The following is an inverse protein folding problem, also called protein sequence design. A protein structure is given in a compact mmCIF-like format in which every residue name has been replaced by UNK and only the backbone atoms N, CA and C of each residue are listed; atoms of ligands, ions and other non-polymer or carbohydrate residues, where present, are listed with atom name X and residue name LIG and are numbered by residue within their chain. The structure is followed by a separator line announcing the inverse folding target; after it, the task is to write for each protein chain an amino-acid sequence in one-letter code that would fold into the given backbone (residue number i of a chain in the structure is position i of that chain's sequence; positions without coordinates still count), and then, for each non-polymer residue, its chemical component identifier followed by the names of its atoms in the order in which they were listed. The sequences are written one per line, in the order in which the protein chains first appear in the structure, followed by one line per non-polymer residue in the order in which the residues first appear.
data_IF_718716492063
#
_entry.id   IF_718716492063
#
_cell.length_a   1.000
_cell.length_b   1.000
_cell.length_c   1.000
_cell.angle_alpha   90.00
_cell.angle_beta   90.00
_cell.angle_gamma   90.00
#
_symmetry.space_group_name_H-M   'P 1'
#
loop_
_entity.id
_entity.type
_entity.pdbx_description
1 polymer ?
#
# COMPACT_ATOMS: atom_id res chain seq x y z
N UNK A 1 3.37 5.29 8.09
CA UNK A 1 3.96 5.37 6.98
C UNK A 1 4.87 6.40 7.40
N UNK A 2 4.30 7.43 8.51
CA UNK A 2 5.21 8.64 9.32
C UNK A 2 6.45 7.97 9.95
N UNK A 3 6.23 7.11 11.04
CA UNK A 3 7.50 6.13 11.84
C UNK A 3 8.15 5.72 10.75
N UNK A 4 7.81 5.31 9.63
CA UNK A 4 8.74 4.57 8.86
C UNK A 4 9.77 5.56 8.16
N UNK A 5 8.82 6.57 7.83
CA UNK A 5 9.59 7.96 7.45
C UNK A 5 10.99 8.47 8.03
N UNK A 6 10.53 8.61 9.66
CA UNK A 6 11.41 8.67 10.46
C UNK A 6 12.33 7.88 10.53
N UNK A 7 12.26 6.21 10.68
CA UNK A 7 13.21 5.59 10.85
C UNK A 7 14.43 5.64 9.89
N UNK A 8 13.78 5.92 8.30
CA UNK A 8 14.53 5.88 7.12
C UNK A 8 15.70 6.85 6.93
N UNK A 9 15.05 8.02 7.90
CA UNK A 9 16.57 9.20 8.27
C UNK A 9 17.17 8.97 9.50
N UNK A 10 16.96 8.15 10.20
CA UNK A 10 17.96 7.42 11.21
C UNK A 10 19.21 7.33 10.92
N UNK A 11 20.30 7.46 12.17
CA UNK A 11 21.59 6.57 12.04
C UNK A 11 22.06 5.23 11.98
N UNK A 12 20.58 4.89 12.14
CA UNK A 12 20.66 2.71 11.90
C UNK A 12 21.14 2.93 10.33
N UNK A 13 20.50 3.79 8.95
CA UNK A 13 21.03 3.82 7.68
C UNK A 13 22.25 4.59 7.00
N UNK A 14 23.01 5.19 8.61
CA UNK A 14 24.25 5.80 8.21
C UNK A 14 25.44 4.92 6.87
N UNK A 15 25.51 5.90 6.10
CA UNK A 15 26.81 4.99 4.96
C UNK A 15 25.35 3.72 3.96
N UNK A 16 24.97 3.48 3.88
CA UNK A 16 23.38 2.81 3.02
C UNK A 16 22.37 3.64 2.89
N UNK A 17 21.69 2.64 2.36
CA UNK A 17 20.01 3.57 1.33
C UNK A 17 19.04 2.04 2.16
N UNK A 18 18.16 2.83 3.15
CA UNK A 18 16.80 2.08 3.37
C UNK A 18 16.20 1.68 2.00
N UNK A 19 15.92 0.50 2.42
CA UNK A 19 14.91 -0.62 0.79
C UNK A 19 14.31 -1.04 1.69
N UNK A 20 12.81 -0.60 0.93
CA UNK A 20 11.86 -1.76 1.91
C UNK A 20 11.94 -3.11 1.26
N UNK A 21 11.74 -3.95 2.05
CA UNK A 21 11.60 -5.74 2.02
C UNK A 21 10.62 -5.98 0.65
N UNK A 22 9.49 -5.28 1.06
CA UNK A 22 8.44 -5.51 0.08
C UNK A 22 8.09 -3.99 -0.51
N UNK A 23 8.62 -4.28 -1.94
CA UNK A 23 8.29 -2.95 -2.52
C UNK A 23 6.58 -2.50 -2.45
N UNK A 24 6.78 -0.60 -1.95
CA UNK A 24 5.55 -0.25 -1.51
C UNK A 24 4.62 -0.30 -2.71
N UNK A 25 5.34 -0.08 -4.14
CA UNK A 25 5.22 0.02 -5.24
C UNK A 25 4.31 -1.19 -5.98
N UNK A 26 4.02 -2.23 -5.34
CA UNK A 26 3.36 -3.33 -5.27
C UNK A 26 2.61 -3.32 -4.25
N UNK A 27 2.35 -2.68 -3.51
CA UNK A 27 1.34 -3.14 -2.17
C UNK A 27 1.55 -3.42 -0.78
N UNK A 28 3.14 -3.31 -0.85
CA UNK A 28 3.39 -4.00 0.65
C UNK A 28 3.33 -2.56 1.41
N UNK A 29 3.42 -2.60 3.09
CA UNK A 29 3.29 -1.74 3.93
C UNK A 29 4.98 -0.87 3.42
N UNK A 30 4.34 0.64 3.73
CA UNK A 30 5.34 1.07 4.28
C UNK A 30 5.48 1.48 6.23
N UNK A 31 6.60 0.60 6.67
CA UNK A 31 6.37 0.65 8.07
C UNK A 31 8.10 0.54 8.14
N UNK A 32 8.59 0.56 9.32
CA UNK A 32 9.67 0.60 9.99
C UNK A 32 10.16 -0.64 9.99
N UNK A 33 9.48 -1.93 10.37
CA UNK A 33 9.96 -3.51 10.57
C UNK A 33 10.27 -3.69 8.90
N UNK A 34 9.81 -3.37 7.98
CA UNK A 34 10.23 -3.39 6.57
C UNK A 34 10.98 -2.53 6.20
N UNK A 35 11.49 -1.84 6.63
CA UNK A 35 12.95 -1.62 5.98
C UNK A 35 14.35 -2.37 6.08
N UNK A 36 15.36 -2.55 5.66
CA UNK A 36 17.03 -2.85 5.31
C UNK A 36 18.03 -2.51 4.66
N UNK A 37 19.03 -2.77 5.42
CA UNK A 37 19.86 -1.72 5.03
C UNK A 37 20.33 -2.49 3.46
N UNK A 38 20.64 -1.52 2.43
CA UNK A 38 21.13 -1.94 1.21
C UNK A 38 22.16 -0.80 0.82
N UNK A 39 23.13 -1.17 -0.11
CA UNK A 39 24.30 -0.52 -1.01
C UNK A 39 23.21 0.24 -1.59
N UNK A 40 23.60 1.87 -2.44
CA UNK A 40 22.62 2.30 -3.30
C UNK A 40 23.07 1.69 -4.27
N UNK A 41 24.02 0.60 -4.81
CA UNK A 41 24.28 0.07 -6.14
C UNK A 41 22.94 -1.14 -6.61
N UNK A 42 22.81 -1.81 -4.99
CA UNK A 42 22.37 -3.24 -4.87
C UNK A 42 20.20 -2.48 -4.90
N UNK A 43 20.45 -1.07 -3.83
CA UNK A 43 19.18 -0.85 -4.08
C UNK A 43 18.34 -0.51 -5.40
N UNK A 44 19.53 0.09 -6.18
CA UNK A 44 19.11 0.41 -7.51
C UNK A 44 19.05 -0.66 -8.41
N UNK A 45 19.73 -1.41 -8.37
CA UNK A 45 19.18 -2.81 -9.13
C UNK A 45 18.31 -3.52 -8.52
N UNK A 46 17.67 -3.42 -7.22
CA UNK A 46 16.58 -4.16 -6.98
C UNK A 46 15.11 -3.56 -7.46
N UNK A 47 15.29 -2.05 -7.34
CA UNK A 47 14.05 -1.27 -7.61
C UNK A 47 12.56 -1.66 -6.90
N UNK A 48 11.39 -2.54 -7.92
CA UNK A 48 10.14 -3.09 -7.48
C UNK A 48 10.31 -4.34 -7.84
N UNK A 49 11.52 -5.47 -7.87
CA UNK A 49 11.57 -6.71 -7.88
C UNK A 49 10.89 -7.60 -6.51
N UNK A 50 10.34 -8.28 -6.79
CA UNK A 50 10.32 -9.70 -5.72
C UNK A 50 11.61 -10.77 -5.97
N UNK A 51 12.23 -10.51 -4.55
CA UNK A 51 13.16 -11.71 -4.46
C UNK A 51 12.85 -12.87 -3.28
N UNK A 52 13.08 -13.60 -3.76
CA UNK A 52 12.57 -14.72 -3.01
C UNK A 52 13.30 -14.60 -1.42
N UNK A 53 14.47 -14.07 -1.32
CA UNK A 53 14.89 -14.13 0.08
C UNK A 53 14.23 -12.96 0.89
N UNK A 54 13.53 -11.73 0.14
CA UNK A 54 12.82 -10.47 0.39
C UNK A 54 11.57 -11.36 1.03
N UNK A 55 10.88 -12.62 0.25
CA UNK A 55 9.54 -12.75 0.24
C UNK A 55 9.76 -13.17 1.97
N UNK A 56 10.63 -14.50 1.90
CA UNK A 56 10.92 -15.21 3.13
C UNK A 56 11.24 -14.43 4.69
N UNK A 57 11.96 -13.54 4.15
CA UNK A 57 11.83 -12.08 5.34
C UNK A 57 10.91 -11.61 6.19
N UNK A 58 9.81 -11.74 4.82
CA UNK A 58 8.65 -11.12 5.21
C UNK A 58 7.47 -11.87 5.91
N UNK A 59 7.55 -13.12 5.46
CA UNK A 59 6.77 -14.12 6.39
C UNK A 59 7.75 -14.14 7.33
N UNK A 60 8.90 -13.98 7.80
CA UNK A 60 9.12 -14.42 8.85
C UNK A 60 8.88 -13.09 10.05
N UNK A 61 8.76 -11.85 9.32
CA UNK A 61 8.29 -10.86 10.12
C UNK A 61 6.82 -11.16 10.79
N UNK A 62 5.65 -11.58 9.70
CA UNK A 62 4.78 -11.99 10.09
C UNK A 62 4.10 -13.18 11.31
N UNK A 63 5.45 -14.08 11.09
CA UNK A 63 5.17 -15.20 12.04
C UNK A 63 5.87 -14.73 13.21
N UNK A 64 6.60 -13.94 13.93
CA UNK A 64 7.56 -13.47 14.65
C UNK A 64 6.36 -12.39 15.87
N UNK A 65 5.83 -11.26 14.94
CA UNK A 65 4.78 -10.57 15.10
C UNK A 65 3.35 -10.98 14.87
N UNK A 66 2.72 -11.55 15.95
CA UNK A 66 1.36 -11.98 16.00
C UNK A 66 0.14 -10.53 15.87
N UNK A 67 -0.44 -11.06 14.64
CA UNK A 67 -1.68 -9.95 14.10
C UNK A 67 -0.98 -8.95 12.94
N UNK A 68 0.51 -9.09 12.69
CA UNK A 68 1.18 -8.44 11.74
C UNK A 68 0.90 -9.01 10.51
N UNK A 69 0.50 -7.97 9.39
CA UNK A 69 0.62 -8.21 7.90
C UNK A 69 1.46 -7.37 7.43
N UNK A 70 2.48 -8.16 6.81
CA UNK A 70 3.29 -7.08 5.78
C UNK A 70 2.54 -6.19 4.81
N UNK A 71 1.49 -6.94 3.78
CA UNK A 71 0.85 -6.22 2.80
C UNK A 71 -0.38 -5.43 3.27
N UNK A 72 -0.63 -4.34 2.59
CA UNK A 72 -1.83 -3.75 2.51
C UNK A 72 -3.12 -4.06 2.05
N UNK A 73 -4.19 -4.22 2.58
CA UNK A 73 -5.46 -4.91 2.18
C UNK A 73 -5.87 -4.98 0.71
N UNK A 74 -5.61 -4.48 -0.16
CA UNK A 74 -5.51 -4.09 -1.58
C UNK A 74 -4.47 -5.11 -2.10
N UNK A 75 -3.90 -6.00 -1.48
CA UNK A 75 -3.06 -7.08 -2.17
C UNK A 75 -3.02 -8.28 -1.18
N UNK A 76 -3.58 -8.51 0.08
CA UNK A 76 -3.70 -9.19 0.85
C UNK A 76 -4.31 -10.83 0.21
N UNK A 77 -5.00 -10.94 -0.58
CA UNK A 77 -5.54 -12.12 -1.29
C UNK A 77 -4.13 -12.85 -2.19
N UNK A 78 -3.54 -11.65 -2.71
CA UNK A 78 -2.47 -11.91 -3.82
C UNK A 78 -1.53 -12.61 -2.70
N UNK A 79 -0.89 -12.03 -1.85
CA UNK A 79 -0.39 -12.62 -0.50
C UNK A 79 -0.09 -13.21 0.50
N UNK A 80 -1.70 -13.83 0.49
CA UNK A 80 -1.93 -15.20 0.98
C UNK A 80 -1.37 -16.52 -0.34
N UNK A 81 -1.54 -15.65 -1.58
CA UNK A 81 -1.02 -16.72 -2.48
C UNK A 81 0.37 -17.64 -2.71
N UNK A 82 0.89 -15.67 -2.48
CA UNK A 82 2.48 -16.51 -2.50
C UNK A 82 2.97 -17.00 -1.14
N UNK A 83 2.23 -16.34 0.11
CA UNK A 83 2.77 -17.65 1.15
C UNK A 83 1.89 -18.90 1.13
N UNK A 84 1.31 -19.51 0.38
CA UNK A 84 0.56 -20.90 0.48
C UNK A 84 1.62 -21.43 -0.45
N UNK A 85 2.52 -20.87 -1.29
CA UNK A 85 3.34 -21.55 -2.51
C UNK A 85 4.25 -21.19 -2.32
N UNK A 86 5.36 -20.73 -1.20
CA UNK A 86 6.61 -20.49 -0.60
C UNK A 86 7.30 -21.37 -0.84
N UNK A 87 7.05 -22.80 -0.44
CA UNK A 87 7.66 -23.96 -0.82
C UNK A 87 8.65 -24.22 -1.79
N UNK A 88 7.56 -24.24 -3.00
CA UNK A 88 8.12 -24.18 -4.27
C UNK A 88 8.39 -23.30 -4.83
N UNK A 89 8.53 -22.14 -4.53
CA UNK A 89 8.61 -20.60 -4.96
C UNK A 89 10.18 -21.01 -6.00
N UNK A 90 9.81 -20.67 -7.14
CA UNK A 90 11.13 -20.10 -7.89
C UNK A 90 10.98 -18.67 -8.24
N UNK A 91 12.22 -18.10 -8.96
CA UNK A 91 12.02 -16.81 -9.01
C UNK A 91 10.82 -16.38 -9.93
N UNK A 92 11.30 -17.43 -11.12
CA UNK A 92 10.49 -16.69 -12.22
C UNK A 92 8.65 -16.80 -12.10
N UNK A 93 8.79 -17.56 -10.92
CA UNK A 93 7.29 -17.29 -10.68
C UNK A 93 6.80 -16.37 -9.42
N UNK A 94 7.83 -16.00 -8.88
CA UNK A 94 7.95 -14.57 -8.39
C UNK A 94 7.69 -13.64 -8.99
N UNK A 95 8.28 -13.37 -10.38
CA UNK A 95 8.36 -12.45 -11.51
C UNK A 95 6.77 -12.66 -11.81
N UNK A 96 6.12 -13.34 -12.17
CA UNK A 96 4.66 -13.56 -12.32
C UNK A 96 3.51 -13.04 -11.64
N UNK A 97 4.34 -13.06 -9.88
CA UNK A 97 3.08 -12.58 -8.78
C UNK A 97 3.51 -10.98 -8.97
N UNK A 98 4.61 -10.77 -8.79
CA UNK A 98 5.49 -9.13 -9.30
C UNK A 98 4.28 -8.36 -10.42
N UNK A 99 3.81 -9.24 -11.90
CA UNK A 99 3.23 -8.93 -12.76
C UNK A 99 1.51 -8.83 -12.40
N UNK A 100 1.38 -9.31 -11.79
CA UNK A 100 -0.14 -10.06 -11.41
C UNK A 100 -0.14 -8.64 -9.97
N UNK A 101 0.47 -8.36 -9.14
CA UNK A 101 0.84 -7.71 -8.15
C UNK A 101 0.55 -5.67 -9.10
N UNK A 102 1.48 -5.57 -9.65
CA UNK A 102 1.34 -4.44 -11.07
C UNK A 102 0.39 -4.33 -11.58
N UNK A 103 -0.23 -4.93 -12.14
CA UNK A 103 -2.23 -5.01 -12.64
C UNK A 103 -2.83 -4.55 -11.84
N UNK A 104 -3.10 -5.29 -10.65
CA UNK A 104 -3.46 -5.32 -9.18
C UNK A 104 -3.81 -3.64 -9.00
N UNK A 105 -2.48 -3.18 -8.27
CA UNK A 105 -2.20 -1.37 -8.02
C UNK A 105 -2.67 -0.61 -9.32
N UNK A 106 -2.51 -1.43 -10.63
CA UNK A 106 -3.37 -0.33 -11.84
C UNK A 106 -4.83 -0.07 -11.52
N UNK A 107 -5.58 -1.44 -11.45
CA UNK A 107 -7.18 -1.65 -11.27
C UNK A 107 -7.70 -0.68 -10.01
N UNK A 108 -6.34 -0.75 -9.19
CA UNK A 108 -6.74 -0.46 -7.93
C UNK A 108 -6.76 1.20 -7.62
N UNK A 109 -5.69 1.56 -8.14
CA UNK A 109 -5.50 2.96 -8.39
C UNK A 109 -6.74 3.58 -9.49
N UNK A 110 -7.15 2.83 -10.42
CA UNK A 110 -8.23 3.03 -11.85
C UNK A 110 -9.77 3.25 -10.91
N UNK A 111 -9.42 2.51 -9.96
CA UNK A 111 -11.04 2.59 -9.29
C UNK A 111 -10.70 3.36 -8.54
N UNK A 112 -9.85 4.34 -7.47
CA UNK A 112 -9.69 4.94 -6.80
C UNK A 112 -10.24 6.58 -7.49
N UNK A 113 -9.21 6.63 -9.07
CA UNK A 113 -9.98 7.49 -9.99
C UNK A 113 -11.27 7.57 -9.97
N UNK A 114 -11.40 7.02 -10.63
CA UNK A 114 -13.38 6.40 -10.75
C UNK A 114 -13.81 7.17 -9.83
N UNK A 115 -13.73 6.54 -8.54
CA UNK A 115 -14.60 7.43 -7.39
C UNK A 115 -14.24 8.88 -7.17
N UNK A 116 -12.81 9.05 -6.81
CA UNK A 116 -12.08 10.16 -6.55
C UNK A 116 -13.23 11.39 -8.08
N UNK A 117 -13.16 11.20 -9.39
CA UNK A 117 -14.21 11.89 -10.04
C UNK A 117 -15.69 11.70 -9.44
N UNK A 118 -16.25 10.97 -8.87
CA UNK A 118 -17.74 10.91 -8.82
C UNK A 118 -18.10 11.84 -7.68
N UNK A 119 -19.57 12.85 -7.73
CA UNK A 119 -19.28 13.38 -6.36
C UNK A 119 -19.70 12.75 -5.42
N UNK A 120 -18.70 13.71 -3.92
CA UNK A 120 -18.55 13.51 -2.67
C UNK A 120 -17.55 11.75 -2.97
N UNK A 121 -16.67 12.02 -4.34
CA UNK A 121 -15.87 10.92 -4.07
C UNK A 121 -14.80 11.39 -3.43
N UNK A 122 -13.65 12.43 -3.66
CA UNK A 122 -13.02 13.07 -3.10
C UNK A 122 -13.45 13.14 -1.05
N UNK A 123 -14.08 13.50 -0.87
CA UNK A 123 -14.63 13.31 0.48
C UNK A 123 -15.06 12.33 0.65
N UNK A 124 -15.25 11.44 0.00
CA UNK A 124 -15.38 9.81 0.76
C UNK A 124 -13.95 9.08 0.87
N UNK A 125 -13.07 9.25 0.05
CA UNK A 125 -11.62 8.90 -0.30
C UNK A 125 -10.51 9.37 1.20
N UNK A 126 -11.19 10.63 1.69
CA UNK A 126 -10.68 11.64 2.80
C UNK A 126 -11.10 10.66 3.71
N UNK A 127 -12.66 11.00 4.12
CA UNK A 127 -12.87 10.60 5.22
C UNK A 127 -12.63 8.78 5.58
N UNK A 128 -13.11 8.42 4.70
CA UNK A 128 -12.55 6.81 4.89
C UNK A 128 -11.56 6.40 4.92
N UNK A 129 -10.88 6.79 3.90
CA UNK A 129 -9.66 5.97 3.63
C UNK A 129 -8.16 6.97 4.26
N UNK A 130 -8.50 7.96 4.44
CA UNK A 130 -7.33 9.05 4.89
C UNK A 130 -7.22 9.20 6.45
N UNK A 131 -8.30 9.76 6.88
CA UNK A 131 -8.63 10.18 7.87
C UNK A 131 -8.28 9.48 8.88
N UNK A 132 -8.38 8.20 9.02
CA UNK A 132 -8.13 6.82 9.94
C UNK A 132 -6.48 6.87 10.22
N UNK A 133 -5.87 7.25 9.45
CA UNK A 133 -4.50 7.44 9.58
C UNK A 133 -3.68 8.16 9.81
N UNK A 134 -4.46 9.16 10.28
CA UNK A 134 -3.98 10.96 10.14
C UNK A 134 -3.49 10.36 11.81
N UNK A 135 -3.61 10.00 13.02
CA UNK A 135 -3.30 9.59 14.50
C UNK A 135 -1.43 9.64 14.37
N UNK A 136 -0.98 8.82 13.29
CA UNK A 136 0.76 8.57 12.96
C UNK A 136 1.29 9.67 12.77
N UNK A 137 0.36 11.01 12.73
CA UNK A 137 0.78 12.47 12.90
C UNK A 137 1.58 12.90 13.97
N UNK A 138 0.25 12.34 14.93
CA UNK A 138 0.44 12.64 16.67
C UNK A 138 1.14 12.48 17.22
N UNK A 139 1.98 11.44 17.06
CA UNK A 139 3.28 11.18 17.83
C UNK A 139 4.84 11.05 17.78
N UNK A 140 5.67 10.72 18.24
CA UNK A 140 7.49 10.74 18.08
C UNK A 140 7.43 9.69 18.13
N UNK A 141 8.36 9.06 17.81
CA UNK A 141 9.03 7.90 17.91
C UNK A 141 9.97 7.40 18.05
N UNK A 142 10.40 6.73 18.91
CA UNK A 142 11.87 5.98 19.36
C UNK A 142 11.89 4.53 19.12
N UNK A 143 13.12 4.26 17.85
CA UNK A 143 13.32 2.93 17.16
C UNK A 143 14.28 2.37 17.96
N UNK A 144 14.27 0.66 17.90
CA UNK A 144 15.09 0.04 18.23
C UNK A 144 16.10 -0.49 17.18
N UNK A 145 16.90 -1.19 17.08
CA UNK A 145 18.10 -1.92 15.74
C UNK A 145 17.53 -2.48 14.72
N UNK A 146 16.09 -2.83 14.56
CA UNK A 146 15.81 -3.33 13.33
C UNK A 146 14.18 -2.25 13.03
N UNK A 147 14.31 -1.47 13.36
CA UNK A 147 12.76 -0.45 13.15
C UNK A 147 11.40 -0.62 13.81
N UNK A 148 11.33 -1.53 15.21
CA UNK A 148 10.48 -1.65 15.98
C UNK A 148 10.98 -0.77 16.85
N UNK A 149 9.30 0.25 17.00
CA UNK A 149 9.08 1.08 18.10
C UNK A 149 8.92 0.87 19.45
N UNK A 150 10.28 1.15 19.82
CA UNK A 150 10.28 1.29 21.40
C UNK A 150 9.20 2.07 22.32
N UNK A 151 9.59 3.15 21.63
CA UNK A 151 8.20 3.90 22.62
C UNK A 151 7.74 4.94 21.59
N UNK A 152 6.35 5.59 21.93
CA UNK A 152 5.79 6.57 21.11
C UNK A 152 5.21 7.66 22.05
N UNK A 153 5.77 8.73 21.91
CA UNK A 153 4.93 10.21 23.02
C UNK A 153 4.42 11.00 22.18
N UNK A 154 2.94 11.56 22.14
CA UNK A 154 1.56 12.02 22.07
C UNK A 154 2.77 13.64 22.01
N UNK A 155 2.65 14.09 20.45
CA UNK A 155 3.12 15.57 20.02
C UNK A 155 1.87 16.31 20.84
N UNK A 156 2.29 17.67 21.25
CA UNK A 156 1.64 18.86 21.00
C UNK A 156 0.56 19.19 19.78
N UNK A 157 -0.37 19.09 19.62
CA UNK A 157 -1.00 19.82 18.05
C UNK A 157 -0.64 20.98 17.99
N UNK A 158 0.18 21.11 16.96
CA UNK A 158 0.48 22.59 16.53
C UNK A 158 0.38 22.94 15.08
N UNK A 159 0.81 23.77 14.80
CA UNK A 159 0.10 24.36 13.27
C UNK A 159 0.37 23.28 12.31
N UNK A 160 2.13 23.09 12.30
CA UNK A 160 2.88 22.11 11.93
C UNK A 160 2.12 20.64 11.67
N UNK A 161 1.32 20.00 12.44
CA UNK A 161 0.65 19.10 12.48
C UNK A 161 -0.61 18.99 11.43
N UNK A 162 -1.38 20.26 11.42
CA UNK A 162 -2.32 20.82 10.73
C UNK A 162 -1.82 20.83 9.19
N UNK A 163 -0.63 20.97 8.79
CA UNK A 163 0.04 21.45 7.13
C UNK A 163 0.22 20.14 7.22
N UNK A 164 0.82 19.27 7.90
CA UNK A 164 1.37 17.57 7.19
C UNK A 164 -0.11 16.65 7.35
N UNK A 165 -1.28 16.88 7.72
CA UNK A 165 -2.53 16.43 7.23
C UNK A 165 -3.02 16.65 5.96
N UNK A 166 -3.05 18.39 5.95
CA UNK A 166 -3.00 19.02 4.72
C UNK A 166 -2.24 18.31 3.36
N UNK A 167 -1.00 18.72 3.82
CA UNK A 167 -0.26 18.01 2.67
C UNK A 167 -0.38 16.59 2.16
N UNK A 168 -0.26 15.87 3.45
CA UNK A 168 -0.59 14.05 3.04
C UNK A 168 -1.76 13.83 1.97
N UNK A 169 -2.90 14.88 2.47
CA UNK A 169 -4.66 14.59 1.45
C UNK A 169 -3.94 15.35 -0.22
N UNK A 170 -3.59 16.33 -0.44
CA UNK A 170 -3.17 16.78 -1.33
C UNK A 170 -2.23 15.78 -1.89
N UNK A 171 -1.47 15.45 -1.38
CA UNK A 171 -0.16 14.56 -2.18
C UNK A 171 -0.97 13.02 -2.66
N UNK A 172 -2.05 12.78 -1.80
CA UNK A 172 -2.39 11.36 -1.77
C UNK A 172 -3.81 11.51 -2.94
N UNK A 173 -4.34 12.16 -3.20
CA UNK A 173 -5.44 12.98 -4.05
C UNK A 173 -4.41 12.65 -5.60
N UNK A 174 -3.64 13.55 -4.92
CA UNK A 174 -2.98 13.86 -6.75
C UNK A 174 -2.00 13.09 -7.26
N UNK A 175 -1.87 11.85 -6.59
CA UNK A 175 -0.56 10.68 -6.48
C UNK A 175 -1.61 9.72 -7.50
N UNK A 176 -2.77 9.56 -7.34
CA UNK A 176 -3.69 8.69 -8.07
C UNK A 176 -3.70 9.13 -9.94
N UNK A 177 -3.79 10.51 -10.05
CA UNK A 177 -4.07 10.83 -11.05
C UNK A 177 -2.52 10.56 -11.96
N UNK A 178 -1.58 11.30 -11.17
CA UNK A 178 -0.21 10.91 -11.91
C UNK A 178 -0.08 9.56 -11.72
N UNK A 179 0.05 8.30 -10.86
CA UNK A 179 0.38 6.94 -11.04
C UNK A 179 -0.52 6.49 -12.37
N UNK A 180 -1.87 6.98 -12.85
CA UNK A 180 -2.51 6.57 -14.13
C UNK A 180 -1.76 7.16 -14.98
N UNK A 181 -1.61 8.27 -15.13
CA UNK A 181 -0.79 9.00 -16.37
C UNK A 181 0.06 8.54 -16.29
N UNK A 182 1.23 8.19 -15.67
CA UNK A 182 2.46 7.24 -15.57
C UNK A 182 2.81 5.80 -16.29
N UNK A 183 1.48 4.83 -16.00
CA UNK A 183 1.48 3.71 -16.62
C UNK A 183 0.05 3.46 -16.99
N UNK A 184 -0.53 3.94 -17.37
CA UNK A 184 -1.68 3.63 -18.58
C UNK A 184 -1.34 3.41 -19.98
N UNK A 185 -0.16 3.79 -20.43
CA UNK A 185 0.62 2.71 -21.39
C UNK A 185 1.15 1.44 -21.60
N UNK A 186 1.63 1.31 -20.31
CA UNK A 186 2.37 0.46 -19.75
C UNK A 186 2.07 -0.80 -19.03
N UNK A 187 0.57 -0.60 -18.83
CA UNK A 187 -0.63 -1.51 -18.62
C UNK A 187 -1.73 -1.95 -18.79
N UNK A 188 -2.14 -2.74 -19.75
CA UNK A 188 -3.12 -3.22 -20.75
C UNK A 188 -3.77 -4.09 -19.97
N UNK A 189 -4.91 -3.71 -18.62
CA UNK A 189 -5.84 -4.52 -18.17
C UNK A 189 -6.96 -3.63 -17.88
N UNK A 190 -8.40 -4.16 -18.01
CA UNK A 190 -9.59 -3.39 -17.54
C UNK A 190 -10.06 -4.07 -16.99
N UNK A 191 -11.44 -3.57 -16.63
CA UNK A 191 -12.38 -3.90 -15.57
C UNK A 191 -13.37 -4.67 -16.18
N UNK A 192 -13.50 -6.17 -15.90
CA UNK A 192 -14.73 -6.84 -16.10
C UNK A 192 -15.89 -6.06 -16.07
N UNK A 193 -17.24 -6.75 -17.06
CA UNK A 193 -18.60 -5.70 -17.03
C UNK A 193 -18.96 -6.23 -15.51
N UNK A 194 -18.45 -6.80 -15.04
CA UNK A 194 -19.41 -7.11 -13.42
C UNK A 194 -18.72 -6.11 -12.72
N UNK A 195 -17.18 -6.33 -12.89
CA UNK A 195 -16.41 -5.12 -11.50
C UNK A 195 -16.72 -3.73 -12.29
N UNK A 196 -17.68 -3.76 -13.34
CA UNK A 196 -17.81 -2.27 -14.12
C UNK A 196 -19.31 -1.85 -13.22
N UNK A 197 -20.42 -2.76 -13.46
CA UNK A 197 -21.45 -2.43 -12.47
C UNK A 197 -20.79 -2.24 -11.09
N UNK A 198 -20.28 -2.73 -10.29
CA UNK A 198 -20.15 -2.64 -8.93
C UNK A 198 -19.52 -1.07 -8.68
N UNK A 199 -18.59 -1.13 -9.66
CA UNK A 199 -18.38 0.67 -9.51
C UNK A 199 -19.20 1.50 -9.68
N UNK A 200 -20.06 1.57 -10.83
CA UNK A 200 -21.30 2.36 -10.91
C UNK A 200 -22.32 2.45 -9.44
N UNK A 201 -22.36 0.75 -8.97
CA UNK A 201 -23.24 0.81 -7.44
C UNK A 201 -22.17 1.64 -6.39
N UNK A 202 -21.28 1.70 -6.39
CA UNK A 202 -20.30 2.39 -5.26
C UNK A 202 -20.57 3.64 -5.37
N UNK A 203 -20.23 4.14 -6.85
CA UNK A 203 -20.73 5.64 -6.66
C UNK A 203 -21.67 6.52 -6.57
N UNK A 204 -23.29 5.43 -6.80
CA UNK A 204 -24.41 5.71 -6.54
C UNK A 204 -24.81 5.96 -4.96
N UNK A 205 -24.00 4.87 -4.27
CA UNK A 205 -23.82 4.99 -2.83
C UNK A 205 -23.44 6.31 -2.66
N UNK A 206 -22.26 6.72 -2.86
CA UNK A 206 -21.72 8.10 -2.58
C UNK A 206 -22.56 9.36 -3.19
N UNK A 207 -23.40 9.58 -4.28
CA UNK A 207 -24.15 10.49 -4.42
C UNK A 207 -25.22 10.40 -3.05
N UNK A 208 -25.72 9.34 -3.10
CA UNK A 208 -26.49 9.15 -1.30
C UNK A 208 -25.56 9.18 -0.32
N UNK A 209 -24.18 9.81 -0.04
CA UNK A 209 -23.59 10.17 1.24
C UNK A 209 -23.70 8.76 2.07
N UNK A 210 -23.89 7.46 1.32
CA UNK A 210 -23.92 5.89 2.39
C UNK A 210 -22.65 5.47 2.28
N UNK A 211 -21.97 6.45 2.30
CA UNK A 211 -20.05 6.07 2.84
C UNK A 211 -20.04 4.66 3.13
N UNK A 212 -20.03 4.21 4.73
CA UNK A 212 -20.12 3.12 5.10
C UNK A 212 -20.47 1.51 4.40
N UNK A 213 -21.29 1.69 3.57
CA UNK A 213 -22.11 0.67 2.72
C UNK A 213 -21.23 0.77 1.06
N UNK A 214 -20.38 2.47 0.96
CA UNK A 214 -19.77 2.22 -0.11
C UNK A 214 -18.18 1.76 0.08
N UNK A 215 -17.79 1.71 1.16
CA UNK A 215 -16.54 1.66 1.51
C UNK A 215 -16.60 -0.35 1.91
N UNK A 216 -17.75 -1.02 2.36
CA UNK A 216 -17.83 -2.54 1.99
C UNK A 216 -17.85 -2.65 0.69
N UNK A 217 -18.38 -2.45 -0.01
CA UNK A 217 -18.34 -2.89 -1.00
C UNK A 217 -17.06 -2.56 -2.04
N UNK A 218 -16.18 -1.49 -1.77
CA UNK A 218 -14.80 -1.31 -1.97
C UNK A 218 -14.33 -2.33 -1.93
N UNK A 219 -14.45 -2.38 -1.08
CA UNK A 219 -13.38 -3.94 0.10
C UNK A 219 -13.75 -5.29 -0.68
N UNK A 220 -14.78 -6.10 -0.80
CA UNK A 220 -15.41 -6.16 -1.49
C UNK A 220 -15.17 -6.37 -3.25
N UNK A 221 -15.32 -5.38 -4.12
CA UNK A 221 -14.76 -5.75 -5.38
C UNK A 221 -13.00 -5.34 -5.45
N UNK A 222 -12.45 -5.09 -4.23
CA UNK A 222 -10.57 -4.97 -4.79
C UNK A 222 -10.31 -6.34 -4.64
N UNK A 223 -11.40 -7.07 -3.41
CA UNK A 223 -10.92 -8.75 -3.26
C UNK A 223 -11.28 -9.24 -4.42
N UNK A 224 -12.44 -9.17 -4.74
CA UNK A 224 -12.60 -10.12 -6.23
C UNK A 224 -12.01 -9.89 -7.37
N UNK A 225 -10.73 -8.74 -7.00
CA UNK A 225 -10.08 -8.44 -8.23
C UNK A 225 -9.29 -9.08 -7.77
N UNK A 226 -8.52 -9.06 -7.28
CA UNK A 226 -7.68 -9.73 -6.24
C UNK A 226 -7.01 -11.58 -6.53
N UNK A 227 -8.66 -12.08 -6.47
CA UNK A 227 -8.84 -13.33 -6.55
C UNK A 227 -8.82 -13.70 -7.76
N UNK A 228 -9.27 -13.12 -9.10
CA UNK A 228 -9.06 -13.25 -10.57
C UNK A 228 -7.93 -12.93 -11.25
N UNK A 229 -7.15 -12.08 -10.47
CA UNK A 229 -5.85 -12.11 -11.11
C UNK A 229 -5.21 -13.02 -10.78
N UNK A 230 -5.17 -13.93 -9.36
CA UNK A 230 -4.62 -15.12 -8.87
C UNK A 230 -5.46 -16.19 -9.98
N UNK A 231 -6.46 -16.14 -10.45
CA UNK A 231 -7.02 -17.35 -10.79
C UNK A 231 -6.34 -17.89 -12.67
N UNK A 232 -5.65 -16.67 -12.92
CA UNK A 232 -5.24 -16.44 -14.52
C UNK A 232 -3.70 -17.18 -14.81
#
# INVERSE_FOLDING_TARGET
IYAANKFMHSSFFDGYSADHIGPISLGFKHDSLLLQKMTSGDNSAKRDRLLLSDIKKLIKIEKDNADYICASWFICKIWEEIKRNISSMKQDVLNKYRDILKQNMFLFMRLLQCIKKSRNGEDFLVSMLLKPKYDCFNYEYTFGDYGQIVSQTLKNKTDATKNEYDRFERIALTSIDEYIKKNNRRINIQFTDKEQKSIKSIISLLDGKKYDKALEMLYSLVEGIQIRLCCK
#
